data_IF_639632417317
#
_entry.id   IF_639632417317
#
_cell.length_a   1.000
_cell.length_b   1.000
_cell.length_c   1.000
_cell.angle_alpha   90.00
_cell.angle_beta   90.00
_cell.angle_gamma   90.00
#
_symmetry.space_group_name_H-M   'P 1'
#
loop_
_entity.id
_entity.type
_entity.pdbx_description
1 polymer ?
#
# COMPACT_ATOMS: atom_id res chain seq x y z
N UNK A 1 -0.16 -50.66 -4.23
CA UNK A 1 0.72 -49.79 -3.01
C UNK A 1 0.54 -48.54 -3.93
N UNK A 2 -0.45 -47.47 -3.49
CA UNK A 2 -0.07 -46.10 -3.69
C UNK A 2 1.36 -45.53 -4.00
N UNK A 3 1.58 -45.34 -4.74
CA UNK A 3 2.97 -44.51 -5.19
C UNK A 3 2.56 -43.11 -4.08
N UNK A 4 3.75 -42.74 -3.08
CA UNK A 4 3.66 -41.40 -2.52
C UNK A 4 3.65 -40.40 -3.47
N UNK A 5 2.60 -39.37 -3.75
CA UNK A 5 2.68 -38.70 -4.92
C UNK A 5 3.46 -37.66 -4.35
N UNK A 6 4.31 -36.68 -5.14
CA UNK A 6 4.87 -35.60 -4.76
C UNK A 6 3.93 -34.55 -4.30
N UNK A 7 4.17 -34.03 -2.91
CA UNK A 7 3.13 -33.27 -2.16
C UNK A 7 3.74 -31.61 -2.55
N UNK A 8 3.01 -30.78 -2.61
CA UNK A 8 3.29 -29.73 -3.00
C UNK A 8 4.31 -28.77 -1.39
N UNK A 9 4.72 -28.29 -1.58
CA UNK A 9 5.14 -27.18 -0.14
C UNK A 9 4.30 -26.54 0.34
N UNK A 10 3.68 -26.98 1.93
CA UNK A 10 3.07 -26.17 2.63
C UNK A 10 3.20 -24.66 2.85
N UNK A 11 2.71 -23.76 2.15
CA UNK A 11 2.54 -22.52 1.94
C UNK A 11 2.23 -21.45 3.44
N UNK A 12 1.13 -22.00 4.00
CA UNK A 12 0.60 -21.95 5.35
C UNK A 12 1.56 -21.36 6.33
N UNK A 13 2.64 -21.41 6.19
CA UNK A 13 3.86 -21.03 7.07
C UNK A 13 4.72 -19.45 6.88
N UNK A 14 4.08 -19.49 5.40
CA UNK A 14 4.75 -18.60 4.86
C UNK A 14 3.81 -17.13 4.33
N UNK A 15 2.28 -17.02 5.17
CA UNK A 15 1.37 -16.21 4.86
C UNK A 15 2.49 -14.76 5.66
N UNK A 16 2.77 -13.40 5.27
CA UNK A 16 3.32 -12.81 5.81
C UNK A 16 2.12 -11.93 6.23
N UNK A 17 2.65 -11.11 7.37
CA UNK A 17 1.74 -10.49 8.37
C UNK A 17 0.80 -9.17 8.11
N UNK A 18 1.10 -8.49 6.82
CA UNK A 18 0.25 -7.72 5.98
C UNK A 18 -0.93 -8.30 5.40
N UNK A 19 -0.93 -9.77 5.38
CA UNK A 19 -1.75 -10.87 4.68
C UNK A 19 -2.69 -11.37 5.88
N UNK A 20 -2.61 -11.16 6.78
CA UNK A 20 -2.85 -11.85 8.20
C UNK A 20 -4.30 -10.93 8.43
N UNK A 21 -4.98 -10.79 9.25
CA UNK A 21 -6.46 -10.46 9.29
C UNK A 21 -6.33 -9.29 10.46
N UNK A 22 -6.75 -8.19 9.49
CA UNK A 22 -7.44 -6.54 9.61
C UNK A 22 -7.08 -6.08 10.50
N UNK A 23 -7.93 -7.20 11.62
CA UNK A 23 -8.17 -6.72 13.06
C UNK A 23 -6.84 -6.05 13.69
N UNK A 24 -5.60 -6.71 13.85
CA UNK A 24 -4.57 -5.96 14.36
C UNK A 24 -4.13 -4.71 13.82
N UNK A 25 -4.60 -4.51 12.58
CA UNK A 25 -4.15 -2.93 12.18
C UNK A 25 -5.05 -2.08 11.92
N UNK A 26 -6.53 -2.44 11.97
CA UNK A 26 -7.38 -1.56 12.26
C UNK A 26 -6.82 -0.27 13.42
N UNK A 27 -6.74 -0.98 15.31
CA UNK A 27 -6.20 -0.47 16.05
C UNK A 27 -4.96 1.12 15.65
N UNK A 28 -4.21 0.47 14.76
CA UNK A 28 -3.33 1.47 14.25
C UNK A 28 -3.62 2.33 13.42
N UNK A 29 -4.42 2.68 12.83
CA UNK A 29 -4.86 3.15 12.10
C UNK A 29 -6.21 4.13 12.36
N UNK A 30 -7.20 3.95 13.57
CA UNK A 30 -8.14 4.48 13.53
C UNK A 30 -9.45 3.96 13.20
N UNK A 31 -10.69 3.64 14.24
CA UNK A 31 -11.54 3.04 13.39
C UNK A 31 -12.69 3.59 12.88
N UNK A 32 -12.26 4.93 13.04
CA UNK A 32 -13.67 5.98 12.81
C UNK A 32 -13.42 6.59 10.95
N UNK A 33 -12.48 6.01 10.68
CA UNK A 33 -12.15 6.52 9.34
C UNK A 33 -12.72 6.00 7.70
N UNK A 34 -13.72 6.23 7.12
CA UNK A 34 -14.26 5.65 5.68
C UNK A 34 -13.85 5.21 4.96
N UNK A 35 -12.37 5.67 4.79
CA UNK A 35 -11.84 5.05 3.62
C UNK A 35 -10.42 4.47 4.15
N UNK A 36 -10.10 4.49 5.30
CA UNK A 36 -8.89 3.48 6.18
C UNK A 36 -9.87 2.43 6.04
N UNK A 37 -10.99 2.20 6.26
CA UNK A 37 -11.87 1.50 6.47
C UNK A 37 -12.28 0.60 5.33
N UNK A 38 -12.59 1.44 4.17
CA UNK A 38 -12.45 0.37 2.38
C UNK A 38 -11.31 0.39 1.95
N UNK A 39 -9.98 0.88 2.65
CA UNK A 39 -8.78 -0.08 2.47
C UNK A 39 -8.71 -1.18 3.60
N UNK A 40 -8.99 -1.62 4.67
CA UNK A 40 -9.18 -2.58 5.06
C UNK A 40 -9.94 -3.53 4.62
N UNK A 41 -11.24 -3.20 4.38
CA UNK A 41 -12.27 -3.98 4.11
C UNK A 41 -11.41 -4.63 2.36
N UNK A 42 -11.15 -4.18 1.33
CA UNK A 42 -10.01 -4.33 0.53
C UNK A 42 -8.72 -5.29 0.87
N UNK A 43 -8.24 -4.97 1.69
CA UNK A 43 -6.92 -6.25 2.22
C UNK A 43 -7.66 -7.60 2.95
N UNK A 44 -8.98 -7.74 3.32
CA UNK A 44 -9.56 -8.19 3.59
C UNK A 44 -10.01 -9.58 2.65
N UNK A 45 -10.47 -8.81 1.67
CA UNK A 45 -10.40 -9.59 -0.15
C UNK A 45 -9.72 -10.18 -0.21
N UNK A 46 -8.34 -9.75 -0.29
CA UNK A 46 -6.56 -9.85 -0.47
C UNK A 46 -6.82 -11.38 0.30
N UNK A 47 -6.65 -11.46 1.48
CA UNK A 47 -6.62 -12.14 2.93
C UNK A 47 -7.40 -13.55 2.34
N UNK A 48 -8.92 -13.92 2.31
CA UNK A 48 -9.59 -14.35 1.81
C UNK A 48 -9.12 -15.04 0.62
N UNK A 49 -8.95 -14.22 -0.87
CA UNK A 49 -8.82 -14.74 -2.06
C UNK A 49 -7.28 -15.88 -1.58
N UNK A 50 -6.60 -15.48 -0.83
CA UNK A 50 -5.37 -16.10 -0.56
C UNK A 50 -5.68 -17.17 0.61
N UNK A 51 -6.42 -17.08 1.05
CA UNK A 51 -6.88 -18.53 2.24
C UNK A 51 -7.91 -19.35 1.15
N UNK A 52 -8.45 -18.73 0.17
CA UNK A 52 -9.00 -19.80 -0.75
C UNK A 52 -7.99 -20.62 -1.55
N UNK A 53 -7.01 -20.10 -2.04
CA UNK A 53 -6.08 -20.81 -2.66
C UNK A 53 -4.93 -21.56 -1.88
N UNK A 54 -4.66 -21.83 -0.54
CA UNK A 54 -3.94 -22.46 0.39
C UNK A 54 -4.74 -23.53 0.20
N UNK A 55 -6.11 -23.01 0.64
CA UNK A 55 -6.80 -24.15 0.58
C UNK A 55 -7.41 -25.16 -0.04
N UNK A 56 -7.41 -24.77 -1.20
CA UNK A 56 -7.42 -25.73 -2.72
C UNK A 56 -6.03 -26.33 -3.02
N UNK A 57 -4.48 -25.54 -2.60
CA UNK A 57 -3.04 -26.37 -2.76
C UNK A 57 -3.19 -27.58 -1.70
N UNK A 58 -3.90 -27.18 -0.54
CA UNK A 58 -4.08 -28.35 0.37
C UNK A 58 -4.80 -29.97 0.03
N UNK A 59 -5.97 -29.24 -0.26
CA UNK A 59 -6.87 -30.32 -1.03
C UNK A 59 -7.16 -30.58 -2.68
N UNK A 60 -6.83 -31.45 -2.34
CA UNK A 60 -7.23 -32.18 -3.97
C UNK A 60 -8.20 -32.72 -4.39
N UNK A 61 -8.84 -32.48 -5.30
CA UNK A 61 -10.12 -33.33 -4.94
C UNK A 61 -10.09 -34.55 -5.84
N UNK A 62 -10.82 -35.76 -5.22
CA UNK A 62 -10.25 -36.95 -5.18
C UNK A 62 -10.74 -37.69 -6.84
N UNK A 63 -11.76 -36.96 -7.45
CA UNK A 63 -11.93 -37.05 -8.86
C UNK A 63 -11.02 -36.16 -9.97
N UNK A 64 -10.25 -35.58 -9.70
CA UNK A 64 -8.93 -35.11 -10.81
C UNK A 64 -7.81 -35.36 -10.62
N UNK A 65 -7.53 -35.39 -11.87
CA UNK A 65 -6.38 -35.59 -11.96
C UNK A 65 -5.19 -34.83 -11.59
N UNK A 66 -3.81 -35.03 -11.28
CA UNK A 66 -3.06 -34.46 -10.84
C UNK A 66 -2.62 -33.23 -11.49
N UNK A 67 -2.31 -33.29 -12.68
CA UNK A 67 -2.02 -32.58 -13.59
C UNK A 67 -3.10 -31.49 -13.58
N UNK A 68 -4.45 -31.71 -13.26
CA UNK A 68 -6.12 -30.73 -13.73
C UNK A 68 -5.82 -30.08 -12.31
N UNK A 69 -5.31 -30.34 -11.27
CA UNK A 69 -5.16 -29.71 -10.03
C UNK A 69 -4.46 -28.74 -9.98
N UNK A 70 -2.85 -28.96 -10.65
CA UNK A 70 -2.16 -27.96 -10.78
C UNK A 70 -2.49 -27.22 -11.64
N UNK A 71 -3.14 -27.59 -12.71
CA UNK A 71 -3.70 -26.39 -14.05
C UNK A 71 -4.57 -25.68 -13.31
N UNK A 72 -5.70 -25.94 -12.17
CA UNK A 72 -6.34 -25.37 -11.29
C UNK A 72 -5.94 -24.52 -10.66
N UNK A 73 -4.73 -24.69 -9.65
CA UNK A 73 -3.77 -23.93 -8.96
C UNK A 73 -3.05 -22.61 -9.20
N UNK A 74 -2.60 -23.22 -10.59
CA UNK A 74 -1.97 -21.75 -11.23
C UNK A 74 -3.24 -21.05 -12.27
N UNK A 75 -3.85 -21.47 -12.44
CA UNK A 75 -5.46 -20.27 -12.84
C UNK A 75 -5.55 -19.79 -11.68
N UNK A 76 -5.89 -20.09 -10.10
CA UNK A 76 -6.19 -19.72 -9.45
C UNK A 76 -5.21 -18.51 -8.83
N UNK A 77 -4.36 -18.96 -9.25
CA UNK A 77 -2.84 -18.23 -8.56
C UNK A 77 -3.14 -16.95 -9.20
N UNK A 78 -3.03 -16.72 -11.08
CA UNK A 78 -2.76 -15.71 -11.62
C UNK A 78 -4.16 -15.28 -10.82
N UNK A 79 -5.46 -15.51 -11.20
CA UNK A 79 -6.62 -14.56 -11.25
C UNK A 79 -6.58 -14.00 -9.75
N UNK A 80 -6.11 -14.55 -8.27
CA UNK A 80 -5.95 -14.15 -6.91
C UNK A 80 -4.75 -12.87 -7.19
N UNK A 81 -3.99 -12.72 -7.90
CA UNK A 81 -2.80 -11.96 -8.40
C UNK A 81 -3.13 -10.72 -8.87
N UNK A 82 -4.20 -10.73 -9.96
CA UNK A 82 -5.03 -9.75 -10.43
C UNK A 82 -5.81 -9.15 -9.75
N UNK A 83 -6.51 -9.87 -9.00
CA UNK A 83 -7.82 -8.82 -8.31
C UNK A 83 -7.03 -8.47 -6.78
N UNK A 84 -6.06 -8.71 -6.22
CA UNK A 84 -5.27 -8.83 -5.31
C UNK A 84 -4.59 -7.06 -5.60
N UNK A 85 -4.48 -7.19 -7.07
CA UNK A 85 -3.65 -6.04 -7.37
C UNK A 85 -4.68 -4.89 -7.83
N UNK A 86 -5.97 -5.06 -8.37
CA UNK A 86 -7.20 -4.68 -8.51
C UNK A 86 -7.16 -3.74 -7.11
N UNK A 87 -7.96 -4.56 -6.18
CA UNK A 87 -7.85 -4.06 -4.89
C UNK A 87 -6.95 -3.08 -4.17
N UNK A 88 -5.87 -3.39 -4.46
CA UNK A 88 -5.21 -2.67 -3.36
C UNK A 88 -5.00 -1.23 -4.19
N UNK A 89 -5.18 -1.51 -5.39
CA UNK A 89 -4.93 0.04 -6.82
C UNK A 89 -5.94 0.60 -6.33
N UNK A 90 -7.31 0.09 -6.63
CA UNK A 90 -8.20 0.86 -6.29
C UNK A 90 -8.19 1.51 -4.62
N UNK A 91 -8.14 0.67 -3.84
CA UNK A 91 -7.95 1.43 -2.50
C UNK A 91 -6.91 2.68 -2.15
N UNK A 92 -5.84 2.02 -2.60
CA UNK A 92 -4.81 3.54 -2.69
C UNK A 92 -4.97 4.24 -3.60
N UNK A 93 -5.70 4.42 -5.01
CA UNK A 93 -6.22 6.12 -5.49
C UNK A 93 -6.82 6.29 -4.35
N UNK A 94 -7.80 5.92 -3.72
CA UNK A 94 -8.58 6.69 -2.91
C UNK A 94 -8.17 7.35 -1.49
N UNK A 95 -7.35 6.63 -1.12
CA UNK A 95 -6.56 7.28 -0.15
C UNK A 95 -5.16 8.35 -0.99
N UNK A 96 -4.46 8.11 -1.75
CA UNK A 96 -4.23 9.17 -2.68
C UNK A 96 -5.35 10.61 -2.48
N UNK A 97 -6.18 10.52 -3.48
CA UNK A 97 -7.29 11.68 -3.64
C UNK A 97 -7.45 12.19 -2.32
N UNK A 98 -7.74 11.71 -1.13
CA UNK A 98 -7.72 12.54 0.32
C UNK A 98 -6.59 13.20 0.30
N UNK A 99 -5.48 12.67 -0.04
CA UNK A 99 -3.97 13.04 0.38
C UNK A 99 -3.95 14.38 -0.01
N UNK A 100 -4.26 14.46 -0.77
CA UNK A 100 -3.84 15.62 -2.06
C UNK A 100 -4.97 16.69 -1.59
N UNK A 101 -6.04 16.05 -1.06
CA UNK A 101 -7.37 16.70 -0.82
C UNK A 101 -6.95 17.70 0.27
N UNK A 102 -6.19 16.82 1.51
CA UNK A 102 -5.58 17.48 2.55
C UNK A 102 -4.56 18.67 2.77
N UNK A 103 -3.51 18.42 1.31
CA UNK A 103 -2.56 18.69 1.07
C UNK A 103 -2.90 20.29 0.20
N UNK A 104 -3.88 20.03 -0.57
CA UNK A 104 -4.52 21.14 -1.01
C UNK A 104 -5.27 22.57 -0.14
N UNK A 105 -6.12 21.46 1.28
CA UNK A 105 -6.15 22.18 2.47
C UNK A 105 -5.11 22.74 3.08
N UNK A 106 -4.10 22.46 3.43
CA UNK A 106 -3.15 23.06 4.15
C UNK A 106 -2.47 23.86 3.20
N UNK A 107 -2.19 24.19 1.84
CA UNK A 107 -1.43 24.60 1.29
C UNK A 107 -2.61 25.93 1.30
N UNK A 108 -4.13 25.95 1.28
CA UNK A 108 -4.51 27.03 1.21
C UNK A 108 -5.13 27.78 2.35
N UNK A 109 -4.34 27.13 3.46
CA UNK A 109 -4.61 27.58 5.06
C UNK A 109 -3.46 28.50 5.10
N UNK A 110 -2.04 27.66 4.67
CA UNK A 110 -1.08 28.24 4.80
C UNK A 110 -0.81 29.68 3.65
N UNK A 111 -1.57 29.59 2.86
CA UNK A 111 -1.22 30.35 1.64
C UNK A 111 -1.97 31.42 1.19
N UNK A 112 -3.24 31.89 2.13
CA UNK A 112 -3.86 32.97 2.03
C UNK A 112 -3.29 34.63 1.53
N UNK A 113 -3.05 34.94 0.64
CA UNK A 113 -2.02 36.00 0.55
C UNK A 113 -2.70 37.45 1.10
N UNK A 114 -1.73 37.82 1.83
CA UNK A 114 -2.28 39.23 3.17
C UNK A 114 -2.04 39.97 2.19
N UNK A 115 -2.82 41.44 1.99
CA UNK A 115 -2.64 42.03 1.23
C UNK A 115 -1.25 42.96 2.05
N UNK A 116 -0.56 42.89 2.65
CA UNK A 116 0.73 43.37 3.20
C UNK A 116 1.43 42.47 3.39
N UNK A 117 1.80 41.67 2.54
CA UNK A 117 2.44 40.90 2.03
C UNK A 117 3.75 41.25 1.60
N UNK A 118 3.88 42.21 0.50
CA UNK A 118 5.20 42.74 0.15
C UNK A 118 5.66 43.81 1.32
N UNK A 119 4.96 43.86 1.91
CA UNK A 119 6.02 44.79 3.12
C UNK A 119 6.24 43.84 4.51
N UNK A 120 5.65 43.27 4.21
CA UNK A 120 6.39 42.10 5.60
C UNK A 120 7.36 41.36 4.59
N UNK A 121 7.29 40.78 3.69
CA UNK A 121 8.76 40.39 2.81
C UNK A 121 9.90 41.17 2.48
N UNK A 122 9.61 42.54 2.50
CA UNK A 122 10.71 43.67 2.38
C UNK A 122 11.03 44.00 3.96
N UNK A 123 10.52 43.82 4.76
CA UNK A 123 10.85 44.10 5.93
C UNK A 123 11.66 42.50 6.67
N UNK A 124 11.45 41.51 6.36
CA UNK A 124 12.70 40.20 6.06
C UNK A 124 13.75 39.85 5.64
N UNK A 125 13.58 40.74 4.11
CA UNK A 125 14.96 41.06 3.57
C UNK A 125 15.96 41.67 4.13
N UNK A 126 15.54 42.43 5.03
CA UNK A 126 16.42 43.37 5.43
C UNK A 126 17.39 42.93 6.88
N UNK A 127 16.26 41.81 7.42
CA UNK A 127 17.03 41.09 8.68
C UNK A 127 18.25 40.47 7.95
N UNK A 128 19.02 39.73 8.96
CA UNK A 128 20.27 38.65 9.07
C UNK A 128 19.54 37.75 8.73
N UNK A 129 20.27 36.69 8.14
CA UNK A 129 19.43 35.47 8.13
C UNK A 129 19.00 34.13 8.91
N UNK A 130 20.00 34.34 10.35
CA UNK A 130 19.83 33.73 11.78
C UNK A 130 18.42 35.12 12.39
N UNK A 131 18.09 35.90 12.17
CA UNK A 131 17.45 36.92 12.89
C UNK A 131 15.71 36.37 11.77
N UNK A 132 16.41 36.44 10.64
CA UNK A 132 14.92 35.97 9.87
C UNK A 132 14.24 34.34 9.88
N UNK A 133 15.04 33.65 10.26
CA UNK A 133 14.57 32.64 10.96
C UNK A 133 14.02 32.29 12.39
N UNK A 134 14.32 32.78 13.48
CA UNK A 134 13.83 32.97 13.66
C UNK A 134 12.95 33.93 13.84
N UNK A 135 12.26 34.67 13.48
CA UNK A 135 11.45 35.28 13.39
C UNK A 135 10.03 34.92 12.70
N UNK A 136 10.65 34.09 11.64
CA UNK A 136 9.44 33.08 11.05
C UNK A 136 8.97 32.03 11.92
N UNK A 137 10.43 31.34 12.31
CA UNK A 137 9.33 30.52 13.68
C UNK A 137 8.73 30.70 15.03
N UNK A 138 8.94 32.15 15.38
CA UNK A 138 8.37 32.77 16.32
C UNK A 138 6.95 33.31 15.63
N UNK A 139 6.87 33.56 14.55
CA UNK A 139 5.60 33.94 13.99
C UNK A 139 4.42 32.52 13.58
N UNK A 140 5.21 31.45 13.44
CA UNK A 140 4.39 30.13 13.25
C UNK A 140 3.94 29.74 14.29
N UNK A 141 4.62 29.65 15.78
CA UNK A 141 4.35 29.14 17.32
C UNK A 141 3.50 30.49 17.39
N UNK A 142 3.62 31.74 17.45
CA UNK A 142 2.32 32.73 17.37
C UNK A 142 1.19 32.57 16.94
N UNK A 143 1.26 31.72 15.82
CA UNK A 143 0.00 31.64 15.02
C UNK A 143 -0.04 32.82 13.95
N UNK A 144 0.68 34.01 14.26
CA UNK A 144 0.56 35.35 13.19
C UNK A 144 0.97 34.81 11.60
N UNK A 145 -0.72 34.80 11.32
CA UNK A 145 -1.17 34.18 9.89
C UNK A 145 -0.55 35.59 8.94
N UNK A 146 -0.50 36.64 9.29
CA UNK A 146 -0.19 38.04 8.13
C UNK A 146 1.59 37.62 8.02
N UNK A 147 2.27 37.20 8.39
CA UNK A 147 3.75 36.80 8.87
C UNK A 147 3.93 34.85 7.97
N UNK A 148 3.07 34.41 8.42
CA UNK A 148 2.91 33.26 7.89
C UNK A 148 2.70 32.95 6.26
N UNK A 149 1.53 33.72 6.29
CA UNK A 149 1.07 33.46 4.86
C UNK A 149 1.99 34.49 3.31
N UNK A 150 2.22 35.53 4.41
CA UNK A 150 3.38 36.23 3.53
C UNK A 150 4.63 35.81 3.13
N UNK A 151 5.21 35.36 3.49
CA UNK A 151 6.31 34.20 4.04
C UNK A 151 6.26 33.03 2.61
N UNK A 152 5.17 32.19 3.58
CA UNK A 152 4.91 30.94 3.04
C UNK A 152 3.85 30.72 1.87
N UNK A 153 3.50 31.43 1.00
CA UNK A 153 2.96 31.75 -0.06
C UNK A 153 3.85 32.27 -1.43
N UNK A 154 4.33 33.35 -1.00
CA UNK A 154 5.50 33.15 -2.07
C UNK A 154 6.93 32.42 -2.29
N UNK A 155 7.36 32.57 -3.55
CA UNK A 155 8.83 32.15 -4.16
C UNK A 155 9.74 32.62 -2.91
N UNK A 156 10.63 31.49 -2.68
CA UNK A 156 11.87 32.00 -1.68
C UNK A 156 12.56 32.75 -1.57
N UNK A 157 12.47 33.33 -2.93
CA UNK A 157 13.65 34.31 -3.43
C UNK A 157 12.78 35.76 -2.96
N UNK A 158 11.84 35.75 -3.12
CA UNK A 158 10.69 37.35 -2.96
C UNK A 158 10.47 37.28 -0.88
N UNK A 159 10.54 36.15 -0.76
CA UNK A 159 10.68 35.35 1.21
C UNK A 159 11.18 36.21 1.46
N UNK A 160 12.59 36.01 0.85
CA UNK A 160 13.80 36.12 1.38
C UNK A 160 14.16 34.61 2.52
N UNK A 161 14.05 33.42 2.07
CA UNK A 161 14.02 32.31 1.88
C UNK A 161 15.35 31.67 1.40
N UNK A 162 15.70 30.53 1.75
CA UNK A 162 16.57 29.66 0.67
C UNK A 162 15.40 28.85 0.28
N UNK A 163 15.25 28.50 -0.84
CA UNK A 163 14.13 27.31 -1.97
C UNK A 163 14.72 26.22 -0.95
N UNK A 164 15.23 25.27 -0.10
CA UNK A 164 15.58 24.79 0.22
C UNK A 164 14.92 24.60 2.49
N UNK A 165 15.01 26.08 2.42
CA UNK A 165 14.39 25.80 3.68
C UNK A 165 12.85 26.47 3.93
N UNK A 166 12.56 26.38 2.90
CA UNK A 166 11.12 27.08 2.55
C UNK A 166 10.30 25.73 2.88
N UNK A 167 10.21 24.31 2.30
CA UNK A 167 9.65 23.25 2.54
C UNK A 167 9.31 22.71 4.37
N UNK A 168 10.65 23.09 4.53
CA UNK A 168 10.84 22.53 6.03
C UNK A 168 9.86 23.67 7.31
N UNK A 169 9.60 24.75 6.61
CA UNK A 169 9.14 25.64 7.35
C UNK A 169 7.66 25.73 7.10
N UNK A 170 7.15 25.33 6.05
CA UNK A 170 6.07 25.08 5.72
C UNK A 170 5.38 23.49 6.60
N UNK A 171 6.50 22.70 6.55
CA UNK A 171 5.80 21.27 7.14
C UNK A 171 6.17 21.61 9.05
N UNK A 172 6.75 22.27 9.14
CA UNK A 172 6.66 23.09 10.83
C UNK A 172 5.28 23.84 10.97
N UNK A 173 5.11 24.78 10.07
CA UNK A 173 3.97 25.61 9.91
C UNK A 173 2.30 24.73 10.15
N UNK A 174 2.62 23.40 9.06
CA UNK A 174 1.11 22.97 9.30
C UNK A 174 1.40 21.83 10.58
N UNK A 175 2.01 21.31 10.41
CA UNK A 175 2.56 20.53 12.29
C UNK A 175 1.51 21.89 13.57
N UNK A 176 2.48 22.77 13.80
CA UNK A 176 1.60 23.53 14.73
C UNK A 176 0.58 24.21 14.75
N UNK A 177 0.09 24.82 13.54
CA UNK A 177 -0.68 25.27 13.05
C UNK A 177 -2.24 24.56 13.10
N UNK A 178 -1.95 23.25 12.47
CA UNK A 178 -3.03 22.34 11.86
C UNK A 178 -3.10 20.86 12.43
N UNK A 179 -2.20 20.50 13.16
CA UNK A 179 -2.25 19.28 13.78
C UNK A 179 -2.87 17.92 13.85
N UNK A 180 -4.28 18.52 13.68
CA UNK A 180 -5.12 17.19 13.21
C UNK A 180 -5.29 16.95 11.49
N UNK A 181 -5.19 17.71 10.99
CA UNK A 181 -5.29 17.57 9.11
C UNK A 181 -4.04 16.89 8.87
N UNK A 182 -2.54 17.15 9.72
CA UNK A 182 -1.74 16.42 9.97
C UNK A 182 -1.31 15.39 10.37
N UNK A 183 -2.07 14.90 10.94
CA UNK A 183 -2.06 13.73 11.82
C UNK A 183 -3.39 12.63 11.12
N UNK A 184 -3.83 13.72 10.22
CA UNK A 184 -5.06 12.44 9.42
C UNK A 184 -4.28 12.42 7.96
N UNK A 185 -3.43 13.35 7.62
CA UNK A 185 -2.66 13.14 6.13
C UNK A 185 -1.48 11.98 6.41
N UNK A 186 -0.83 11.99 7.54
CA UNK A 186 0.29 10.62 8.08
C UNK A 186 -0.63 9.58 8.32
N UNK A 187 -1.80 9.20 8.69
CA UNK A 187 -2.34 8.17 8.88
C UNK A 187 -2.77 7.04 7.71
N UNK A 188 -3.14 7.96 6.86
CA UNK A 188 -3.52 7.55 5.61
C UNK A 188 -2.37 7.60 4.49
N UNK A 189 -1.16 8.32 4.93
CA UNK A 189 0.13 7.78 4.09
C UNK A 189 0.53 6.27 4.95
N UNK A 190 0.50 6.14 5.79
CA UNK A 190 0.89 4.88 6.81
C UNK A 190 -0.32 3.53 6.21
N UNK A 191 -0.94 3.94 6.41
CA UNK A 191 -2.32 2.78 5.54
C UNK A 191 -2.37 2.65 4.21
N UNK A 192 -2.07 3.99 3.30
CA UNK A 192 -1.17 3.49 1.40
C UNK A 192 -0.20 2.78 1.62
N UNK A 193 1.03 2.97 2.54
CA UNK A 193 2.70 2.24 2.63
C UNK A 193 2.32 0.71 2.79
N UNK A 194 0.93 -0.07 3.74
CA UNK A 194 0.73 -1.05 3.93
C UNK A 194 -0.13 -1.42 3.09
N UNK A 195 -0.73 -0.96 2.29
CA UNK A 195 -1.27 -1.21 1.30
C UNK A 195 -0.52 -1.62 -0.16
N UNK A 196 0.67 -0.96 -0.25
CA UNK A 196 1.44 -1.22 -1.14
C UNK A 196 2.57 -3.16 -0.61
N UNK A 197 2.54 -2.85 0.44
CA UNK A 197 3.33 -3.88 1.23
C UNK A 197 2.31 -5.07 1.00
N UNK A 198 0.78 -5.04 1.24
CA UNK A 198 -0.02 -5.99 1.09
C UNK A 198 -0.32 -6.24 -0.77
N UNK A 199 -0.06 -5.69 -1.75
CA UNK A 199 0.35 -5.90 -2.87
C UNK A 199 1.24 -6.17 -3.52
N UNK A 200 2.87 -6.32 -2.47
CA UNK A 200 3.80 -6.97 -3.00
C UNK A 200 3.66 -8.85 -1.94
N UNK A 201 3.32 -8.10 -1.46
CA UNK A 201 3.13 -10.03 -0.41
C UNK A 201 1.66 -10.85 -1.28
N UNK A 202 1.03 -10.37 -1.77
CA UNK A 202 0.15 -10.82 -2.70
C UNK A 202 0.86 -11.71 -3.84
N UNK A 203 1.47 -10.26 -4.84
CA UNK A 203 2.38 -10.82 -6.13
C UNK A 203 2.95 -11.96 -5.37
N UNK A 204 4.29 -11.78 -4.85
CA UNK A 204 4.91 -12.52 -4.39
C UNK A 204 4.48 -14.24 -3.82
N UNK A 205 3.66 -14.64 -3.23
CA UNK A 205 2.91 -15.20 -2.60
C UNK A 205 2.26 -16.62 -3.63
N UNK A 206 1.13 -15.37 -4.61
CA UNK A 206 0.76 -16.22 -5.76
C UNK A 206 1.45 -16.47 -6.96
N UNK A 207 3.31 -15.88 -6.79
CA UNK A 207 3.75 -16.56 -7.49
C UNK A 207 4.50 -17.50 -7.44
N UNK A 208 4.72 -17.96 -5.85
CA UNK A 208 5.05 -19.36 -5.32
C UNK A 208 3.87 -20.39 -5.09
N UNK A 209 2.73 -20.05 -5.28
CA UNK A 209 1.61 -20.57 -5.07
C UNK A 209 1.28 -21.24 -6.39
N UNK A 210 1.60 -20.80 -7.33
CA UNK A 210 1.86 -21.12 -8.76
C UNK A 210 2.47 -22.38 -9.05
N UNK A 211 2.31 -23.54 -9.85
CA UNK A 211 3.57 -24.74 -10.03
C UNK A 211 4.74 -23.90 -10.90
N UNK A 212 5.95 -24.58 -10.13
CA UNK A 212 7.04 -24.50 -11.10
C UNK A 212 7.33 -25.30 -12.03
N UNK A 213 8.53 -25.13 -13.07
CA UNK A 213 8.75 -25.92 -14.27
C UNK A 213 8.90 -27.22 -13.96
N UNK A 214 9.66 -27.71 -12.77
CA UNK A 214 10.20 -28.70 -12.33
C UNK A 214 8.90 -29.83 -12.17
N UNK A 215 8.09 -28.89 -10.99
CA UNK A 215 6.87 -29.34 -10.92
C UNK A 215 5.60 -29.84 -11.78
N UNK A 216 6.24 -28.92 -13.10
CA UNK A 216 5.15 -28.97 -14.09
C UNK A 216 5.64 -30.76 -14.67
N UNK A 217 6.77 -30.73 -14.44
CA UNK A 217 7.11 -31.84 -15.69
C UNK A 217 6.97 -33.41 -14.77
N UNK A 218 7.68 -33.38 -13.25
CA UNK A 218 6.92 -33.66 -12.66
C UNK A 218 5.37 -34.79 -12.52
N UNK A 219 4.67 -33.68 -12.79
CA UNK A 219 2.98 -34.20 -12.84
C UNK A 219 2.98 -34.71 -14.44
N UNK A 220 3.52 -33.88 -15.52
CA UNK A 220 3.33 -34.40 -16.82
C UNK A 220 4.10 -35.91 -16.89
N UNK A 221 5.40 -36.13 -16.37
CA UNK A 221 5.80 -37.66 -16.16
C UNK A 221 4.69 -38.55 -15.71
N UNK A 222 4.09 -38.53 -14.38
CA UNK A 222 2.91 -39.09 -13.63
C UNK A 222 1.90 -39.07 -14.70
N UNK A 223 1.01 -38.18 -15.71
CA UNK A 223 -0.08 -38.45 -16.27
C UNK A 223 0.19 -39.49 -17.33
N UNK A 224 1.61 -39.40 -17.88
CA UNK A 224 2.12 -40.08 -18.93
C UNK A 224 2.60 -41.91 -18.24
N UNK A 225 2.84 -41.49 -17.09
CA UNK A 225 2.43 -43.40 -16.48
C UNK A 225 1.27 -43.54 -16.08
N UNK A 226 0.38 -42.99 -15.65
CA UNK A 226 -0.88 -42.96 -15.40
C UNK A 226 -1.55 -43.47 -16.30
N UNK A 227 -1.85 -42.87 -17.38
CA UNK A 227 -2.31 -43.04 -19.18
C UNK A 227 -1.51 -44.73 -19.38
N UNK A 228 -0.06 -44.67 -19.33
CA UNK A 228 0.22 -46.01 -19.59
C UNK A 228 0.13 -47.14 -18.80
N UNK A 229 -0.48 -46.95 -17.54
CA UNK A 229 -1.15 -47.65 -16.69
C UNK A 229 -2.08 -48.62 -17.21
N UNK A 230 -3.50 -47.53 -17.65
CA UNK A 230 -4.34 -47.38 -17.78
C UNK A 230 -4.59 -48.18 -19.06
N UNK A 231 -3.34 -47.82 -20.06
CA UNK A 231 -3.75 -48.89 -21.49
C UNK A 231 -3.58 -50.18 -21.02
N UNK A 232 -2.10 -50.47 -20.71
CA UNK A 232 -2.18 -51.97 -19.74
C UNK A 232 -3.17 -52.73 -18.80
N UNK A 233 -3.83 -51.99 -18.09
CA UNK A 233 -5.08 -52.55 -17.63
C UNK A 233 -6.47 -52.56 -18.55
N UNK A 234 -6.23 -52.24 -19.64
CA UNK A 234 -7.28 -52.25 -20.61
C UNK A 234 -7.48 -53.47 -21.74
N UNK A 235 -6.24 -54.31 -21.75
CA UNK A 235 -5.98 -55.37 -22.44
C UNK A 235 -6.24 -54.81 -23.71
N UNK A 236 -5.39 -53.56 -24.15
CA UNK A 236 -5.33 -53.39 -25.36
C UNK A 236 -3.83 -52.96 -25.87
N UNK A 237 -3.45 -54.10 -26.02
CA UNK A 237 -1.77 -54.23 -26.35
C UNK A 237 -2.17 -55.06 -28.26
#
# INVERSE_FOLDING_TARGET
MKAAQPALPDLSKEIPAALQVPESWAESFGDDDPDINYALGKQKRVSEAFEGLLSMRSNRNPHSTAAAHLQEIDRHAKRVAEQSQKHVTEARGKLSERIVALDSKLTDELGKDDPHGPETRQALREMDAAQRTAYVREAISSGNRRVISAVLSAPAVVSGLQDKDLPAFRAYAAKQLFPSVVAERERLEKADTFLHEVGQHALALASKAAPNDEQKKAFEAEQKQHEANLLKLSGLD
#
